data_IF_176604607038
#
_entry.id   IF_176604607038
#
_cell.length_a   1.000
_cell.length_b   1.000
_cell.length_c   1.000
_cell.angle_alpha   90.00
_cell.angle_beta   90.00
_cell.angle_gamma   90.00
#
_symmetry.space_group_name_H-M   'P 1'
#
loop_
_entity.id
_entity.type
_entity.pdbx_description
1 polymer ?
#
# COMPACT_ATOMS: atom_id res chain seq x y z
N UNK A 1 -0.59 -12.07 5.32
CA UNK A 1 0.21 -10.67 6.60
C UNK A 1 -0.25 -10.97 7.73
N UNK A 2 0.44 -10.34 8.45
CA UNK A 2 0.38 -10.45 10.44
C UNK A 2 -0.10 -9.05 10.36
N UNK A 3 -1.77 -8.57 10.57
CA UNK A 3 -2.15 -7.91 11.12
C UNK A 3 -1.36 -6.48 11.77
N UNK A 4 -1.13 -7.68 13.10
CA UNK A 4 -0.80 -6.95 14.47
C UNK A 4 0.86 -6.07 13.94
N UNK A 5 1.35 -6.14 13.13
CA UNK A 5 3.12 -5.71 12.79
C UNK A 5 3.82 -5.13 11.43
N UNK A 6 2.71 -5.66 10.09
CA UNK A 6 2.72 -4.76 8.97
C UNK A 6 2.40 -3.69 9.45
N UNK A 7 2.69 -2.96 8.78
CA UNK A 7 2.40 -1.14 8.29
C UNK A 7 1.52 -0.82 7.88
N UNK A 8 0.47 0.10 8.53
CA UNK A 8 -1.24 0.54 8.36
C UNK A 8 -1.33 0.34 6.58
N UNK A 9 -1.94 0.29 5.96
CA UNK A 9 -2.54 0.02 4.64
C UNK A 9 -3.96 -0.15 4.68
N UNK A 10 -4.38 -0.06 3.44
CA UNK A 10 -5.79 -0.20 3.34
C UNK A 10 -6.75 -1.67 3.48
N UNK A 11 -5.67 -2.65 3.95
CA UNK A 11 -5.83 -4.18 4.61
C UNK A 11 -6.71 -3.86 5.97
N UNK A 12 -6.04 -2.41 6.80
CA UNK A 12 -5.78 -1.94 8.13
C UNK A 12 -7.38 -1.33 8.10
N UNK A 13 -7.28 -0.23 7.07
CA UNK A 13 -8.01 0.52 6.65
C UNK A 13 -9.77 0.23 6.60
N UNK A 14 -10.34 -0.77 5.46
CA UNK A 14 -11.43 -1.45 5.24
C UNK A 14 -11.87 -1.89 6.45
N UNK A 15 -11.01 -2.80 6.98
CA UNK A 15 -12.02 -3.87 8.24
C UNK A 15 -12.23 -2.93 9.19
N UNK A 16 -11.19 -2.21 9.70
CA UNK A 16 -11.60 -0.82 11.02
C UNK A 16 -13.29 0.05 10.74
N UNK A 17 -12.51 0.72 9.38
CA UNK A 17 -13.94 1.29 8.59
C UNK A 17 -14.99 0.64 9.08
N UNK A 18 -14.99 -0.49 8.13
CA UNK A 18 -16.49 -1.00 8.19
C UNK A 18 -16.91 -1.68 9.41
N UNK A 19 -16.02 -1.67 10.80
CA UNK A 19 -16.49 -2.07 11.94
C UNK A 19 -17.21 -0.94 12.20
N UNK A 20 -16.74 0.38 12.09
CA UNK A 20 -17.08 2.14 12.42
C UNK A 20 -18.48 2.06 12.27
N UNK A 21 -18.45 1.89 10.83
CA UNK A 21 -19.98 1.75 10.46
C UNK A 21 -21.23 0.41 11.13
N UNK A 22 -20.62 -0.38 12.01
CA UNK A 22 -21.34 -1.28 12.56
C UNK A 22 -21.53 -2.63 11.95
N UNK A 23 -20.58 -2.90 11.21
CA UNK A 23 -20.60 -4.30 10.42
C UNK A 23 -19.58 -5.08 11.91
N UNK A 24 -20.25 -6.33 11.69
CA UNK A 24 -19.19 -6.82 12.54
C UNK A 24 -17.97 -8.15 11.70
N UNK A 25 -16.81 -7.61 11.90
CA UNK A 25 -15.22 -7.63 10.79
C UNK A 25 -14.91 -8.73 11.66
N UNK A 26 -14.81 -10.59 10.70
CA UNK A 26 -13.83 -11.32 11.15
C UNK A 26 -12.67 -11.13 10.11
N UNK A 27 -11.03 -10.62 10.61
CA UNK A 27 -10.00 -10.85 9.78
C UNK A 27 -9.14 -12.20 10.42
N UNK A 28 -8.92 -13.00 8.77
CA UNK A 28 -7.86 -13.60 8.51
C UNK A 28 -6.91 -13.67 8.22
N UNK A 29 -5.56 -13.56 9.44
CA UNK A 29 -4.60 -13.27 8.77
C UNK A 29 -3.64 -14.54 9.10
N UNK A 30 -2.90 -13.98 8.08
CA UNK A 30 -1.38 -15.18 8.27
C UNK A 30 -0.32 -14.42 8.89
N UNK A 31 0.24 -15.47 10.12
CA UNK A 31 1.29 -14.81 10.66
C UNK A 31 2.71 -14.88 10.01
N UNK A 32 3.17 -13.90 9.51
CA UNK A 32 4.15 -14.22 8.89
C UNK A 32 5.52 -13.62 9.69
N UNK A 33 6.50 -14.30 10.14
CA UNK A 33 7.25 -14.08 10.82
C UNK A 33 7.48 -14.46 11.80
N UNK A 34 6.09 -15.30 12.47
CA UNK A 34 6.22 -15.73 13.99
C UNK A 34 7.08 -17.01 13.95
N UNK A 35 7.74 -17.28 15.09
CA UNK A 35 8.65 -18.75 15.32
C UNK A 35 6.96 -19.84 15.85
N UNK A 36 7.76 -21.48 15.41
CA UNK A 36 6.57 -22.54 15.55
C UNK A 36 5.74 -22.37 17.02
N UNK A 37 7.02 -21.57 17.84
CA UNK A 37 6.48 -21.49 19.18
C UNK A 37 5.75 -20.74 19.51
N UNK A 38 5.97 -19.30 19.15
CA UNK A 38 4.96 -18.20 19.27
C UNK A 38 3.80 -18.40 18.35
N UNK A 39 3.81 -19.15 16.75
CA UNK A 39 2.44 -19.24 16.67
C UNK A 39 1.33 -20.50 17.34
N UNK A 40 2.40 -21.42 18.15
CA UNK A 40 1.38 -22.07 19.10
C UNK A 40 0.72 -21.26 20.40
N UNK A 41 1.59 -20.62 20.74
CA UNK A 41 0.76 -19.26 21.65
C UNK A 41 0.34 -18.86 21.95
N UNK A 42 -0.21 -18.02 20.19
CA UNK A 42 -1.05 -17.61 19.78
C UNK A 42 -2.71 -17.62 19.51
N UNK A 43 -3.61 -17.10 20.05
CA UNK A 43 -5.06 -18.10 20.18
C UNK A 43 -5.61 -17.92 18.64
N UNK A 44 -6.34 -18.79 18.28
CA UNK A 44 -6.64 -19.24 17.11
C UNK A 44 -7.94 -17.73 16.65
N UNK A 45 -8.23 -17.63 17.22
CA UNK A 45 -9.57 -16.05 18.03
C UNK A 45 -9.77 -15.17 19.08
N UNK A 46 -9.36 -14.24 18.69
CA UNK A 46 -8.79 -13.42 19.36
C UNK A 46 -9.68 -12.00 19.15
N UNK A 47 -10.51 -10.94 19.79
CA UNK A 47 -11.10 -9.71 19.79
C UNK A 47 -10.25 -8.54 20.02
N UNK A 48 -9.49 -7.55 18.87
CA UNK A 48 -8.83 -6.77 19.32
C UNK A 48 -9.19 -5.70 18.55
N UNK A 49 -8.65 -4.43 19.38
CA UNK A 49 -8.81 -3.18 19.06
C UNK A 49 -8.30 -2.82 17.45
N UNK A 50 -8.82 -2.04 17.24
CA UNK A 50 -8.52 -1.10 15.88
C UNK A 50 -6.66 -0.48 16.27
N UNK A 51 -6.00 -0.66 15.10
CA UNK A 51 -4.95 -0.24 15.01
C UNK A 51 -4.83 1.37 14.18
N UNK A 52 -5.94 2.02 12.98
CA UNK A 52 -6.10 2.98 12.94
C UNK A 52 -7.25 3.50 13.42
N UNK A 53 -8.50 2.84 13.73
CA UNK A 53 -9.54 3.37 14.84
C UNK A 53 -9.28 2.75 16.19
N UNK A 54 -8.65 2.97 17.08
CA UNK A 54 -8.42 2.76 18.33
C UNK A 54 -9.49 2.35 19.21
N UNK A 55 -11.08 2.65 19.07
CA UNK A 55 -12.00 2.53 19.50
C UNK A 55 -13.12 1.48 18.95
N UNK A 56 -12.91 0.90 17.60
CA UNK A 56 -13.34 -0.16 16.91
C UNK A 56 -12.69 -1.30 17.18
N UNK A 57 -13.24 -2.21 17.21
CA UNK A 57 -13.17 -3.64 17.67
C UNK A 57 -13.39 -4.81 16.32
N UNK A 58 -12.29 -5.73 16.15
CA UNK A 58 -12.84 -6.93 15.18
C UNK A 58 -12.46 -7.98 16.06
N UNK A 59 -12.43 -9.11 15.19
CA UNK A 59 -12.32 -10.41 15.71
C UNK A 59 -10.93 -11.06 14.61
N UNK A 60 -10.03 -10.93 15.12
CA UNK A 60 -8.94 -11.68 14.32
C UNK A 60 -8.76 -12.89 14.60
N UNK A 61 -8.35 -13.90 13.35
CA UNK A 61 -8.17 -15.27 12.99
C UNK A 61 -6.96 -15.27 12.74
N UNK A 62 -6.17 -16.16 13.79
CA UNK A 62 -4.77 -16.94 13.23
C UNK A 62 -4.45 -18.20 13.29
N UNK A 63 -5.14 -18.63 12.32
CA UNK A 63 -4.55 -20.08 11.25
C UNK A 63 -3.13 -20.44 11.81
N UNK A 64 -3.05 -21.79 12.65
CA UNK A 64 -2.21 -22.76 13.15
C UNK A 64 -1.04 -23.18 12.24
N UNK A 65 -1.29 -23.23 10.62
CA UNK A 65 -0.13 -23.41 9.77
C UNK A 65 0.39 -22.83 9.21
N UNK A 66 1.15 -21.85 9.56
CA UNK A 66 1.87 -21.60 8.94
C UNK A 66 2.94 -20.97 9.70
N UNK A 67 3.97 -22.39 9.42
CA UNK A 67 5.16 -21.70 9.56
C UNK A 67 5.79 -21.50 8.57
N UNK A 68 6.60 -20.31 8.14
CA UNK A 68 7.70 -19.72 7.47
C UNK A 68 8.36 -20.89 6.56
N UNK A 69 9.02 -20.97 5.26
CA UNK A 69 9.65 -21.68 4.80
C UNK A 69 8.80 -22.22 3.14
N UNK A 70 9.66 -23.29 2.84
CA UNK A 70 9.23 -23.86 1.27
C UNK A 70 8.20 -25.06 2.40
N UNK A 71 8.61 -25.81 2.88
CA UNK A 71 7.73 -26.48 4.10
C UNK A 71 5.84 -26.22 4.40
N UNK A 72 6.43 -24.98 4.96
CA UNK A 72 5.49 -24.25 6.06
C UNK A 72 4.07 -23.90 4.85
N UNK A 73 4.83 -23.66 3.48
CA UNK A 73 3.69 -23.09 2.45
C UNK A 73 2.83 -24.54 1.66
N UNK A 74 3.49 -25.65 1.40
CA UNK A 74 3.56 -26.61 1.54
C UNK A 74 1.83 -27.04 1.84
N UNK A 75 2.76 -27.19 3.30
CA UNK A 75 1.20 -27.39 4.44
C UNK A 75 0.27 -26.35 4.60
N UNK A 76 0.28 -25.31 4.36
CA UNK A 76 -0.33 -24.13 4.01
C UNK A 76 -1.62 -24.75 3.01
N UNK A 77 -1.28 -24.96 2.22
CA UNK A 77 -1.84 -25.62 0.95
C UNK A 77 -2.59 -26.49 1.10
N UNK A 78 -1.85 -27.67 1.85
CA UNK A 78 -2.80 -28.59 2.32
C UNK A 78 -4.08 -28.55 3.26
N UNK A 79 -3.85 -27.73 4.22
CA UNK A 79 -4.73 -27.12 5.52
C UNK A 79 -5.66 -26.13 5.48
N UNK A 80 -5.25 -25.35 4.75
CA UNK A 80 -5.99 -23.89 5.00
C UNK A 80 -7.63 -24.12 4.49
N UNK A 81 -7.82 -24.81 3.17
CA UNK A 81 -9.41 -25.45 3.20
C UNK A 81 -10.32 -25.73 4.73
N UNK A 82 -9.71 -26.22 4.87
CA UNK A 82 -10.35 -26.75 6.31
C UNK A 82 -10.17 -25.93 7.62
N UNK A 83 -9.36 -25.24 7.41
CA UNK A 83 -9.23 -24.00 8.76
C UNK A 83 -9.84 -22.57 8.26
N UNK A 84 -10.45 -22.34 6.44
CA UNK A 84 -11.04 -21.24 6.40
C UNK A 84 -12.40 -21.84 6.06
N UNK A 85 -12.76 -23.50 5.93
CA UNK A 85 -14.30 -23.90 6.74
C UNK A 85 -15.00 -23.67 7.86
N UNK A 86 -13.93 -23.90 8.85
CA UNK A 86 -14.17 -24.17 10.24
C UNK A 86 -14.37 -22.47 10.54
N UNK A 87 -13.23 -21.35 9.82
CA UNK A 87 -13.84 -19.88 9.99
C UNK A 87 -14.61 -19.50 9.71
N UNK A 88 -15.22 -20.25 8.72
CA UNK A 88 -16.46 -19.38 8.11
C UNK A 88 -17.86 -20.10 8.72
N UNK A 89 -17.61 -21.06 9.28
CA UNK A 89 -18.47 -22.18 10.23
C UNK A 89 -19.06 -21.64 11.69
N UNK A 90 -17.74 -20.41 11.99
CA UNK A 90 -17.93 -20.23 13.48
C UNK A 90 -18.69 -18.60 13.12
N UNK A 91 -17.89 -18.04 12.18
CA UNK A 91 -18.17 -16.39 12.12
C UNK A 91 -19.60 -16.28 11.35
N UNK A 92 -19.76 -17.29 10.38
CA UNK A 92 -20.85 -17.04 9.32
C UNK A 92 -20.76 -15.84 8.74
N UNK A 93 -20.64 -15.35 7.78
CA UNK A 93 -20.47 -14.20 7.36
C UNK A 93 -21.31 -13.96 6.06
N UNK A 94 -21.76 -12.70 5.69
CA UNK A 94 -22.64 -12.91 4.70
C UNK A 94 -21.88 -12.49 3.21
N UNK A 95 -20.29 -12.18 3.38
CA UNK A 95 -19.44 -11.74 2.36
C UNK A 95 -17.79 -12.11 2.71
N UNK A 96 -17.43 -12.65 1.80
CA UNK A 96 -15.85 -13.16 2.28
C UNK A 96 -15.21 -11.68 1.27
N UNK A 97 -14.23 -10.79 1.54
CA UNK A 97 -13.30 -9.56 1.46
C UNK A 97 -11.92 -10.09 1.15
N UNK A 98 -11.15 -10.43 -0.33
CA UNK A 98 -10.14 -11.13 0.24
C UNK A 98 -9.24 -10.82 -0.93
N UNK A 99 -8.09 -9.98 0.36
CA UNK A 99 -7.04 -9.20 -0.34
C UNK A 99 -5.89 -10.41 -0.74
N UNK A 100 -6.15 -11.31 -0.64
CA UNK A 100 -5.14 -12.79 -0.62
C UNK A 100 -4.09 -12.44 -1.74
N UNK A 101 -3.11 -13.16 -1.43
CA UNK A 101 -2.12 -13.76 -2.16
C UNK A 101 -2.58 -15.04 -2.93
N UNK A 102 -1.78 -15.12 -4.22
CA UNK A 102 -2.70 -16.93 -4.58
C UNK A 102 -2.82 -17.60 -4.05
N UNK A 103 -1.80 -18.13 -2.95
CA UNK A 103 -1.14 -19.29 -2.11
C UNK A 103 -3.03 -19.76 -1.41
N UNK A 104 -3.36 -18.44 -0.96
CA UNK A 104 -4.63 -19.02 0.07
C UNK A 104 -6.19 -18.26 -0.48
N UNK A 105 -5.89 -17.63 -1.40
CA UNK A 105 -7.31 -16.92 -2.45
C UNK A 105 -8.06 -17.87 -3.06
N UNK A 106 -7.52 -18.57 -3.67
CA UNK A 106 -8.38 -19.30 -4.65
C UNK A 106 -8.66 -20.62 -3.79
N UNK A 107 -8.23 -20.91 -2.70
CA UNK A 107 -8.89 -21.53 -1.39
C UNK A 107 -9.76 -21.05 -0.96
N UNK A 108 -9.51 -20.12 0.01
CA UNK A 108 -10.76 -18.90 0.43
C UNK A 108 -12.38 -18.62 -0.72
N UNK A 109 -11.63 -18.41 -2.28
CA UNK A 109 -12.49 -18.63 -3.08
C UNK A 109 -13.69 -20.06 -3.15
N UNK A 110 -12.63 -21.05 -3.42
CA UNK A 110 -13.42 -22.93 -3.20
C UNK A 110 -14.16 -22.46 -2.15
N UNK A 111 -13.78 -22.38 -1.23
CA UNK A 111 -14.93 -23.00 0.23
C UNK A 111 -15.73 -21.56 0.39
N UNK A 112 -15.57 -20.75 0.28
CA UNK A 112 -16.75 -19.60 -0.17
C UNK A 112 -17.69 -20.25 -1.04
N UNK A 113 -17.42 -20.70 -2.25
CA UNK A 113 -18.44 -21.03 -2.88
C UNK A 113 -19.12 -22.58 -2.66
N UNK A 114 -18.44 -23.57 -2.04
CA UNK A 114 -19.43 -24.05 -1.68
C UNK A 114 -20.30 -24.12 -0.55
N UNK A 115 -19.67 -23.11 0.76
CA UNK A 115 -20.39 -22.57 1.61
C UNK A 115 -21.92 -21.56 1.37
N UNK A 116 -21.88 -21.01 -0.19
CA UNK A 116 -23.09 -20.08 -0.77
C UNK A 116 -22.66 -18.43 0.08
N UNK A 117 -21.70 -18.75 -0.17
CA UNK A 117 -21.01 -17.17 0.58
C UNK A 117 -20.29 -16.63 -0.59
N UNK A 118 -20.96 -15.41 -0.68
CA UNK A 118 -20.20 -14.42 -2.23
C UNK A 118 -18.79 -14.12 -1.42
N UNK A 119 -17.92 -13.83 -2.47
CA UNK A 119 -15.91 -13.80 -2.92
C UNK A 119 -15.84 -12.42 -3.83
N UNK A 120 -15.73 -11.25 -2.89
CA UNK A 120 -15.01 -10.42 -3.13
C UNK A 120 -13.35 -10.68 -3.41
N UNK A 121 -12.99 -10.39 -4.37
CA UNK A 121 -11.38 -10.26 -4.62
C UNK A 121 -10.63 -8.93 -4.84
N UNK A 122 -10.22 -8.22 -3.89
CA UNK A 122 -9.55 -7.21 -3.80
C UNK A 122 -8.04 -7.28 -4.10
N UNK A 123 -7.60 -7.03 -5.73
CA UNK A 123 -6.69 -7.11 -6.54
C UNK A 123 -6.01 -5.49 -6.32
N UNK A 124 -4.61 -6.17 -5.55
CA UNK A 124 -3.48 -4.34 -5.39
C UNK A 124 -2.62 -4.61 -6.42
N UNK A 125 -2.16 -6.29 -6.25
CA UNK A 125 -0.61 -6.58 -7.12
C UNK A 125 -0.56 -7.35 -7.89
N UNK A 126 -0.04 -7.28 -9.36
CA UNK A 126 -0.11 -8.12 -9.62
C UNK A 126 1.44 -9.48 -9.14
N UNK A 127 0.98 -9.92 -8.91
CA UNK A 127 1.28 -11.00 -7.89
C UNK A 127 2.87 -12.11 -7.88
N UNK A 128 2.16 -12.27 -9.71
CA UNK A 128 3.21 -13.52 -10.19
C UNK A 128 4.35 -12.64 -10.87
N UNK A 129 4.23 -11.64 -10.89
CA UNK A 129 5.39 -10.41 -11.76
C UNK A 129 6.33 -9.86 -10.22
N UNK A 130 5.54 -9.73 -9.02
CA UNK A 130 6.14 -9.19 -8.43
C UNK A 130 7.91 -9.58 -7.81
N UNK A 131 7.73 -10.86 -7.75
CA UNK A 131 8.87 -11.77 -7.51
C UNK A 131 9.33 -12.99 -8.40
N UNK A 132 10.51 -13.20 -9.02
CA UNK A 132 10.76 -13.85 -10.34
C UNK A 132 11.21 -15.05 -8.92
N UNK A 133 10.19 -16.16 -9.21
CA UNK A 133 9.92 -17.15 -8.36
C UNK A 133 9.68 -18.54 -9.64
N UNK A 134 9.94 -19.63 -9.12
CA UNK A 134 10.06 -20.82 -10.06
C UNK A 134 8.50 -21.27 -9.29
N UNK A 135 7.93 -20.77 -8.91
CA UNK A 135 6.22 -20.75 -8.69
C UNK A 135 5.35 -19.60 -9.32
N UNK A 136 6.29 -18.94 -9.81
CA UNK A 136 5.31 -17.91 -11.08
C UNK A 136 4.76 -18.30 -11.77
N UNK A 137 4.18 -19.48 -12.70
CA UNK A 137 3.32 -20.03 -13.21
C UNK A 137 2.55 -20.58 -12.20
N UNK A 138 2.29 -21.14 -11.14
CA UNK A 138 1.51 -21.52 -10.53
C UNK A 138 1.02 -20.54 -9.70
N UNK A 139 1.31 -18.81 -9.49
CA UNK A 139 0.62 -18.42 -9.17
C UNK A 139 -0.01 -16.75 -10.13
N UNK A 140 0.23 -17.55 -11.52
CA UNK A 140 -0.41 -16.62 -12.37
C UNK A 140 -1.78 -17.51 -12.69
N UNK A 141 -1.72 -18.79 -12.30
CA UNK A 141 -2.73 -19.91 -12.73
C UNK A 141 -3.44 -19.19 -11.69
N UNK A 142 -3.20 -19.17 -10.30
CA UNK A 142 -3.88 -19.14 -9.58
C UNK A 142 -4.73 -17.57 -9.21
N UNK A 143 -3.88 -16.74 -9.88
CA UNK A 143 -4.68 -14.97 -10.28
C UNK A 143 -5.53 -15.41 -11.03
N UNK A 144 -5.60 -15.98 -11.99
CA UNK A 144 -6.68 -16.54 -13.73
C UNK A 144 -7.74 -17.04 -12.73
N UNK A 145 -7.61 -18.28 -12.14
CA UNK A 145 -8.63 -18.50 -11.17
C UNK A 145 -9.24 -17.87 -9.96
N UNK A 146 -9.09 -17.38 -9.55
CA UNK A 146 -9.47 -16.02 -8.69
C UNK A 146 -10.12 -15.17 -9.71
N UNK A 147 -9.63 -14.38 -10.71
CA UNK A 147 -10.38 -13.28 -11.48
C UNK A 147 -11.50 -13.70 -11.93
N UNK A 148 -11.39 -14.97 -12.40
CA UNK A 148 -12.56 -15.46 -13.33
C UNK A 148 -13.96 -16.02 -12.61
N UNK A 149 -13.51 -16.52 -11.26
CA UNK A 149 -14.24 -17.22 -10.14
C UNK A 149 -15.12 -16.38 -9.15
N UNK A 150 -14.31 -15.27 -8.98
CA UNK A 150 -14.85 -14.62 -8.05
C UNK A 150 -16.14 -13.74 -8.07
N UNK A 151 -17.27 -13.79 -7.89
CA UNK A 151 -18.48 -13.16 -7.90
C UNK A 151 -18.20 -11.42 -7.94
N UNK A 152 -17.02 -10.67 -7.68
CA UNK A 152 -16.64 -9.38 -7.63
C UNK A 152 -14.87 -9.75 -7.30
N UNK A 153 -14.49 -8.57 -8.69
CA UNK A 153 -13.39 -8.17 -8.46
C UNK A 153 -13.13 -6.70 -8.37
N UNK A 154 -12.75 -5.97 -7.30
CA UNK A 154 -12.56 -4.89 -7.03
C UNK A 154 -10.60 -4.60 -7.13
N UNK A 155 -10.94 -3.27 -7.41
CA UNK A 155 -8.88 -3.04 -7.90
C UNK A 155 -9.03 -1.75 -7.16
N UNK A 156 -8.29 -1.19 -6.78
CA UNK A 156 -7.73 -0.20 -6.48
C UNK A 156 -7.43 1.19 -7.20
N UNK A 157 -7.05 0.88 -8.57
CA UNK A 157 -7.19 1.72 -9.50
C UNK A 157 -7.55 1.11 -11.21
N UNK A 158 -7.70 2.35 -12.16
CA UNK A 158 -8.33 1.58 -13.53
C UNK A 158 -7.07 0.60 -14.06
N UNK A 159 -5.89 1.21 -14.43
CA UNK A 159 -4.56 0.33 -14.73
C UNK A 159 -4.86 -1.40 -14.59
N UNK A 160 -4.98 -1.52 -13.31
CA UNK A 160 -5.02 -2.51 -12.17
C UNK A 160 -6.50 -3.47 -12.54
N UNK A 161 -7.74 -2.68 -12.62
CA UNK A 161 -8.99 -3.00 -13.37
C UNK A 161 -8.87 -3.75 -14.70
N UNK A 162 -7.88 -3.14 -15.51
CA UNK A 162 -7.66 -3.47 -16.78
C UNK A 162 -6.76 -5.03 -16.88
N UNK A 163 -5.69 -4.60 -16.34
CA UNK A 163 -4.82 -6.24 -15.92
C UNK A 163 -5.74 -7.15 -15.61
N UNK A 164 -6.95 -7.01 -14.21
CA UNK A 164 -7.81 -7.99 -14.17
C UNK A 164 -8.65 -8.42 -15.30
N UNK A 165 -8.85 -7.67 -15.62
CA UNK A 165 -9.94 -7.91 -17.15
C UNK A 165 -8.85 -9.10 -17.89
N UNK A 166 -7.90 -8.31 -18.73
CA UNK A 166 -7.05 -9.14 -19.27
C UNK A 166 -6.43 -10.24 -18.98
N UNK A 167 -7.07 -10.58 -17.64
CA UNK A 167 -6.56 -12.26 -16.87
C UNK A 167 -7.74 -13.02 -16.76
N UNK A 168 -8.85 -12.37 -16.87
CA UNK A 168 -10.23 -13.01 -17.29
C UNK A 168 -11.09 -12.83 -15.98
N UNK A 169 -10.96 -11.04 -15.16
CA UNK A 169 -12.39 -11.08 -14.54
C UNK A 169 -13.43 -10.32 -15.51
N UNK A 170 -14.63 -11.11 -15.56
CA UNK A 170 -15.36 -10.29 -16.06
C UNK A 170 -15.93 -8.84 -16.00
N UNK A 171 -15.79 -7.78 -17.00
CA UNK A 171 -16.19 -6.26 -16.92
C UNK A 171 -17.23 -6.30 -15.99
N UNK A 172 -18.60 -6.48 -16.13
CA UNK A 172 -19.93 -6.93 -15.51
C UNK A 172 -19.87 -7.12 -13.75
N UNK A 173 -18.52 -7.60 -13.63
CA UNK A 173 -17.80 -7.83 -12.14
C UNK A 173 -17.00 -8.03 -11.74
N UNK A 174 -16.55 -6.58 -12.31
CA UNK A 174 -15.08 -5.61 -11.39
C UNK A 174 -15.71 -4.00 -11.58
N UNK A 175 -14.69 -3.55 -10.65
CA UNK A 175 -15.02 -2.12 -10.51
C UNK A 175 -13.60 -1.87 -9.89
N UNK A 176 -13.33 0.00 -10.02
CA UNK A 176 -12.43 0.35 -9.24
C UNK A 176 -13.12 0.76 -8.05
N UNK A 177 -12.34 0.29 -6.98
CA UNK A 177 -13.33 1.37 -5.20
C UNK A 177 -11.36 1.65 -5.08
N UNK A 178 -11.37 2.97 -4.75
CA UNK A 178 -10.07 3.81 -4.53
C UNK A 178 -9.87 3.28 -2.37
N UNK A 179 -8.46 2.93 -2.56
CA UNK A 179 -8.06 3.37 -1.13
C UNK A 179 -8.38 4.07 -0.86
N UNK A 180 -8.90 3.83 0.64
CA UNK A 180 -9.49 4.97 1.60
C UNK A 180 -8.16 5.36 2.12
N UNK A 181 -8.00 6.70 2.68
CA UNK A 181 -7.36 7.47 3.34
C UNK A 181 -7.58 8.35 4.94
N UNK A 182 -7.48 7.56 5.91
CA UNK A 182 -7.43 8.64 7.38
C UNK A 182 -6.76 9.64 6.81
N UNK A 183 -7.84 11.01 6.59
CA UNK A 183 -7.15 12.54 6.66
C UNK A 183 -7.07 13.13 7.68
N UNK A 184 -7.84 12.75 9.15
CA UNK A 184 -7.85 13.41 10.06
C UNK A 184 -6.24 13.17 10.90
N UNK A 185 -5.54 11.38 10.43
CA UNK A 185 -4.34 11.87 10.63
C UNK A 185 -3.22 12.85 10.12
N UNK A 186 -3.44 13.52 8.79
CA UNK A 186 -2.98 14.64 8.32
C UNK A 186 -3.19 15.72 8.56
N UNK A 187 -4.20 15.95 9.55
CA UNK A 187 -4.29 17.41 9.78
C UNK A 187 -4.12 17.83 10.77
N UNK A 188 -3.65 16.72 11.96
CA UNK A 188 -2.58 17.08 13.33
C UNK A 188 -1.41 18.49 13.20
N UNK A 189 -2.23 19.12 12.81
CA UNK A 189 -1.77 20.67 13.06
C UNK A 189 -0.86 20.30 14.66
N UNK A 190 -0.21 20.24 14.85
CA UNK A 190 1.50 20.87 16.14
C UNK A 190 1.95 20.59 16.45
N UNK A 191 3.22 19.79 15.13
CA UNK A 191 4.42 18.83 15.01
C UNK A 191 5.41 20.59 14.89
N UNK A 192 6.33 19.93 16.12
CA UNK A 192 7.12 21.12 15.91
C UNK A 192 7.99 21.01 14.60
N UNK A 193 7.97 21.31 13.64
CA UNK A 193 8.64 21.05 12.32
C UNK A 193 10.21 21.32 12.64
N UNK A 194 10.46 22.51 13.05
CA UNK A 194 12.22 22.48 13.45
C UNK A 194 12.39 21.76 14.75
N UNK A 195 11.88 20.73 15.08
CA UNK A 195 12.93 19.90 16.01
C UNK A 195 12.87 18.80 14.87
N UNK A 196 11.81 18.44 13.77
CA UNK A 196 12.52 16.85 13.12
C UNK A 196 13.55 17.72 12.41
N UNK A 197 13.67 18.71 11.76
CA UNK A 197 14.33 19.05 10.65
C UNK A 197 15.23 19.19 11.37
N UNK A 198 15.44 19.82 12.52
CA UNK A 198 16.99 19.84 13.47
C UNK A 198 17.70 18.41 13.69
N UNK A 199 16.39 17.43 14.15
CA UNK A 199 16.90 16.04 14.36
C UNK A 199 17.77 15.54 13.02
N UNK A 200 17.27 15.60 11.81
CA UNK A 200 18.33 15.30 10.56
C UNK A 200 18.94 16.26 10.29
N UNK A 201 19.59 16.98 11.58
CA UNK A 201 21.09 17.93 10.62
C UNK A 201 20.46 19.18 9.79
N UNK A 202 18.72 19.25 9.09
CA UNK A 202 18.48 19.99 8.38
C UNK A 202 18.88 21.76 8.83
N UNK A 203 19.69 22.27 7.81
CA UNK A 203 19.42 24.26 8.09
C UNK A 203 18.44 24.75 7.57
N UNK A 204 18.73 25.60 8.38
CA UNK A 204 17.40 26.83 8.04
C UNK A 204 17.53 27.14 6.62
N UNK A 205 16.35 26.95 6.25
CA UNK A 205 16.00 27.26 4.61
C UNK A 205 16.36 25.92 4.06
N UNK A 206 16.78 24.78 4.37
CA UNK A 206 17.35 24.07 3.78
C UNK A 206 15.96 23.49 2.58
N UNK A 207 15.88 23.44 1.30
CA UNK A 207 15.15 22.50 0.68
C UNK A 207 14.74 20.98 0.54
N UNK A 208 14.28 20.08 0.67
CA UNK A 208 14.00 18.76 1.28
C UNK A 208 13.14 18.26 0.15
N UNK A 209 13.66 17.71 -0.91
CA UNK A 209 12.96 16.23 -1.23
C UNK A 209 12.66 14.75 -0.81
N UNK A 210 11.79 14.20 -0.31
CA UNK A 210 11.43 13.58 0.56
C UNK A 210 11.19 12.26 -0.48
N UNK A 211 11.22 10.84 -0.12
CA UNK A 211 10.27 9.51 -0.88
C UNK A 211 10.42 8.93 0.60
N UNK A 212 9.36 8.33 0.76
CA UNK A 212 8.97 7.14 1.50
C UNK A 212 8.73 6.04 0.72
N UNK A 213 9.21 4.50 2.16
CA UNK A 213 8.76 3.02 1.23
C UNK A 213 9.52 2.58 1.41
N UNK A 214 9.49 1.38 0.99
CA UNK A 214 10.28 0.25 0.88
C UNK A 214 11.25 -0.11 0.01
N UNK A 215 12.37 0.21 0.59
CA UNK A 215 13.66 0.09 -0.62
C UNK A 215 14.08 -0.97 -1.39
N UNK A 216 12.87 -1.21 -2.34
CA UNK A 216 12.96 -2.73 -3.53
C UNK A 216 13.86 -2.31 -5.08
N UNK A 217 14.50 -3.30 -5.64
CA UNK A 217 14.45 -3.36 -6.54
C UNK A 217 14.13 -2.23 -7.80
N UNK A 218 12.99 -2.18 -8.21
CA UNK A 218 12.09 -1.23 -8.70
C UNK A 218 11.96 0.19 -8.47
N UNK A 219 12.48 0.54 -6.92
CA UNK A 219 11.73 1.27 -6.08
C UNK A 219 12.24 2.88 -7.03
N UNK A 220 13.64 2.73 -7.80
CA UNK A 220 14.07 4.29 -8.88
C UNK A 220 14.87 4.80 -7.91
N UNK A 221 15.29 4.18 -6.76
CA UNK A 221 16.56 5.43 -5.61
C UNK A 221 17.32 5.21 -6.23
N UNK A 222 18.26 4.11 -6.51
CA UNK A 222 19.65 4.43 -7.24
C UNK A 222 19.90 5.43 -8.06
N UNK A 223 19.15 5.13 -9.11
CA UNK A 223 18.78 6.55 -10.33
C UNK A 223 18.57 7.92 -9.50
N UNK A 224 17.83 7.80 -8.37
CA UNK A 224 17.41 9.24 -8.01
C UNK A 224 18.20 9.94 -7.31
N UNK A 225 19.11 9.01 -6.32
CA UNK A 225 20.97 9.22 -5.48
C UNK A 225 21.64 9.80 -6.59
N UNK A 226 21.88 9.26 -7.92
CA UNK A 226 22.72 9.26 -8.65
C UNK A 226 22.71 11.13 -9.16
N UNK A 227 21.35 10.73 -9.75
CA UNK A 227 20.60 12.32 -10.18
C UNK A 227 20.95 13.21 -8.81
N UNK A 228 20.83 13.25 -7.61
CA UNK A 228 20.70 13.84 -6.39
C UNK A 228 22.33 14.61 -6.61
N UNK A 229 23.06 13.45 -6.53
CA UNK A 229 24.76 13.85 -6.43
C UNK A 229 25.35 14.50 -7.42
N UNK A 230 24.91 14.36 -8.72
CA UNK A 230 25.38 14.97 -9.72
C UNK A 230 24.67 16.12 -10.21
N UNK A 231 23.92 16.86 -9.26
CA UNK A 231 22.66 17.90 -10.04
C UNK A 231 22.54 19.51 -8.60
N UNK A 232 22.75 18.32 -7.44
CA UNK A 232 22.29 18.80 -6.09
C UNK A 232 22.85 20.28 -6.01
N UNK A 233 22.27 21.28 -5.72
CA UNK A 233 22.37 23.05 -5.18
C UNK A 233 23.04 22.98 -3.72
N UNK A 234 23.97 23.69 -3.00
CA UNK A 234 23.75 24.27 -2.28
C UNK A 234 22.46 24.16 -1.26
N UNK A 235 22.33 23.44 -0.14
CA UNK A 235 21.02 23.97 0.63
C UNK A 235 19.74 22.79 0.10
N UNK A 236 20.24 21.98 -0.70
CA UNK A 236 19.36 20.54 -1.19
C UNK A 236 19.45 19.63 -0.70
N UNK A 237 18.95 18.70 -0.04
CA UNK A 237 18.73 17.51 1.07
C UNK A 237 17.85 16.60 0.82
N UNK A 238 18.50 15.42 0.68
CA UNK A 238 17.15 14.10 -0.02
C UNK A 238 16.90 13.11 1.07
N UNK A 239 15.87 13.17 1.85
CA UNK A 239 15.35 12.53 2.99
C UNK A 239 14.87 10.92 2.35
N UNK A 240 15.06 9.62 2.43
CA UNK A 240 14.30 8.65 2.87
C UNK A 240 14.21 7.64 3.82
N UNK A 241 12.89 7.83 4.06
CA UNK A 241 11.64 6.99 5.27
C UNK A 241 11.82 5.87 4.47
N UNK A 242 12.07 4.88 5.49
CA UNK A 242 11.97 3.39 5.56
C UNK A 242 12.94 3.11 5.02
N UNK A 243 13.14 1.41 4.92
CA UNK A 243 14.09 0.49 4.36
C UNK A 243 13.87 -0.67 3.55
N UNK A 244 14.86 -1.95 3.69
CA UNK A 244 14.44 -3.22 2.68
C UNK A 244 15.51 -3.32 2.13
N UNK A 245 15.55 -4.66 1.20
CA UNK A 245 16.51 -5.18 0.27
C UNK A 245 17.46 -4.26 -0.45
N UNK A 246 17.67 -3.03 -0.27
CA UNK A 246 18.27 -2.40 -1.15
C UNK A 246 18.90 -1.19 -0.28
N UNK A 247 19.01 -1.25 1.57
CA UNK A 247 19.27 -0.53 1.96
C UNK A 247 20.52 -0.34 2.48
N UNK A 248 21.43 -1.15 2.35
CA UNK A 248 22.73 -1.59 2.43
C UNK A 248 23.48 -1.04 1.07
N UNK A 249 23.00 -1.39 0.11
CA UNK A 249 23.61 -0.76 -1.22
C UNK A 249 23.57 0.71 -1.42
N UNK A 250 22.44 0.77 -1.07
CA UNK A 250 21.80 2.46 -1.32
C UNK A 250 22.78 3.38 -0.17
N UNK A 251 23.03 2.99 0.81
CA UNK A 251 23.56 3.56 2.03
C UNK A 251 25.49 3.58 1.16
N UNK A 252 26.13 2.34 0.68
CA UNK A 252 27.17 2.25 0.11
C UNK A 252 27.42 3.46 -0.84
N UNK A 253 26.21 3.13 -1.67
CA UNK A 253 26.38 4.21 -3.10
C UNK A 253 26.21 5.60 -2.82
N UNK A 254 25.31 5.92 -1.55
CA UNK A 254 25.48 7.38 -1.05
C UNK A 254 26.85 7.49 -0.26
N UNK A 255 28.20 6.75 0.26
CA UNK A 255 29.45 6.71 0.74
C UNK A 255 30.15 7.07 0.10
N UNK A 256 30.12 6.33 -1.08
CA UNK A 256 30.78 6.50 -2.66
C UNK A 256 30.83 7.83 -3.37
N UNK A 257 29.58 8.20 -3.27
CA UNK A 257 29.43 9.73 -4.04
C UNK A 257 29.65 10.68 -2.98
N UNK A 258 30.15 10.69 -2.13
CA UNK A 258 30.13 11.59 -0.84
C UNK A 258 29.04 12.55 -0.37
N UNK A 259 27.65 11.95 0.00
CA UNK A 259 26.39 12.38 -0.45
C UNK A 259 26.14 12.23 1.30
N UNK A 260 26.55 11.77 2.38
CA UNK A 260 26.08 11.26 3.82
C UNK A 260 25.83 12.56 4.38
N UNK A 261 26.30 13.42 4.24
CA UNK A 261 25.82 14.90 4.80
C UNK A 261 24.37 15.51 4.07
N UNK A 262 23.98 14.98 2.97
CA UNK A 262 22.94 15.52 2.29
C UNK A 262 22.09 14.78 2.05
N UNK A 263 22.80 13.06 1.87
CA UNK A 263 21.20 11.84 2.09
C UNK A 263 20.99 11.52 3.17
N UNK A 264 19.81 11.69 3.91
CA UNK A 264 19.70 10.94 5.17
C UNK A 264 18.41 9.54 4.79
N UNK A 265 18.95 8.46 5.51
CA UNK A 265 18.25 7.67 6.09
C UNK A 265 17.73 7.59 7.31
N UNK A 266 15.91 7.51 7.40
CA UNK A 266 15.53 7.37 8.52
C UNK A 266 15.27 6.28 9.30
N UNK A 267 15.19 5.06 8.78
CA UNK A 267 14.36 3.98 8.64
C UNK A 267 12.85 4.35 9.17
N UNK A 268 12.42 3.59 8.95
CA UNK A 268 11.06 2.77 9.31
C UNK A 268 9.95 4.08 10.84
N UNK A 269 9.95 4.85 10.04
CA UNK A 269 8.84 5.72 11.29
C UNK A 269 7.44 5.10 11.67
N UNK A 270 7.03 5.72 12.98
CA UNK A 270 5.66 5.15 13.29
C UNK A 270 4.67 5.91 12.96
N UNK A 271 3.46 5.13 12.76
CA UNK A 271 2.39 6.04 11.85
C UNK A 271 1.88 6.99 12.14
N UNK A 272 1.98 7.03 13.56
CA UNK A 272 1.98 8.47 14.58
C UNK A 272 2.73 9.96 14.40
N UNK A 273 3.93 9.57 14.01
CA UNK A 273 5.13 10.37 13.65
C UNK A 273 5.53 10.94 12.01
N UNK A 274 4.67 10.11 11.00
CA UNK A 274 4.83 10.30 9.59
C UNK A 274 3.84 11.58 9.42
N UNK A 275 3.26 12.01 10.00
CA UNK A 275 2.80 13.32 9.14
C UNK A 275 3.66 14.90 9.73
N UNK A 276 4.69 14.75 10.49
CA UNK A 276 5.55 15.39 10.69
C UNK A 276 6.60 15.25 10.17
N UNK A 277 6.67 13.78 9.78
CA UNK A 277 8.25 13.51 8.83
C UNK A 277 7.65 13.85 7.20
N UNK A 278 6.89 13.77 6.47
CA UNK A 278 6.52 14.34 5.91
C UNK A 278 6.17 15.72 4.83
N UNK A 279 5.62 16.40 6.43
CA UNK A 279 5.55 17.91 6.45
C UNK A 279 6.77 18.71 6.26
N UNK A 280 7.81 18.56 6.81
CA UNK A 280 9.22 18.77 6.82
C UNK A 280 10.04 19.01 5.86
N UNK A 281 9.21 18.15 4.58
CA UNK A 281 9.62 18.28 3.15
C UNK A 281 9.15 19.28 2.56
N UNK A 282 9.42 19.56 1.52
CA UNK A 282 8.90 20.62 0.15
C UNK A 282 8.64 20.12 -0.78
N UNK A 283 9.06 18.85 -1.08
CA UNK A 283 8.52 18.29 -2.57
C UNK A 283 8.71 16.39 -2.30
N UNK A 284 7.54 15.69 -2.24
CA UNK A 284 8.06 14.22 -2.32
C UNK A 284 7.86 13.44 -3.40
N UNK A 285 8.53 12.79 -3.23
CA UNK A 285 8.76 11.57 -4.92
C UNK A 285 8.50 10.50 -4.85
N UNK A 286 8.05 9.75 -6.27
CA UNK A 286 8.24 8.50 -6.41
C UNK A 286 8.36 7.91 -7.46
N UNK A 287 9.88 7.86 -7.74
CA UNK A 287 10.63 7.45 -8.53
C UNK A 287 10.83 5.88 -9.18
N UNK A 288 9.47 5.22 -9.01
CA UNK A 288 9.01 4.04 -9.52
C UNK A 288 9.93 3.77 -11.05
N UNK A 289 11.02 2.74 -10.99
CA UNK A 289 11.10 1.84 -12.50
C UNK A 289 9.35 1.61 -13.40
N UNK A 290 9.31 2.43 -14.20
CA UNK A 290 8.34 1.95 -15.35
C UNK A 290 8.03 0.32 -15.54
N UNK A 291 7.46 -0.54 -15.23
CA UNK A 291 7.41 -1.38 -15.54
C UNK A 291 5.81 -1.88 -15.79
N UNK A 292 5.52 -3.57 -16.00
CA UNK A 292 4.09 -3.79 -15.62
C UNK A 292 3.84 -4.08 -14.82
N UNK A 293 4.82 -4.79 -13.89
CA UNK A 293 4.22 -4.14 -12.38
C UNK A 293 3.82 -3.07 -12.06
N UNK A 294 4.47 -1.99 -11.92
CA UNK A 294 4.55 -0.75 -11.07
C UNK A 294 3.41 -0.01 -12.00
N UNK A 295 3.38 -0.30 -13.21
CA UNK A 295 2.20 0.53 -14.30
C UNK A 295 0.88 0.12 -13.60
N UNK A 296 0.73 -1.62 -13.34
CA UNK A 296 -0.61 -1.61 -12.58
C UNK A 296 -0.91 -1.53 -11.02
N UNK A 297 0.23 -1.43 -10.39
CA UNK A 297 0.17 -0.74 -9.05
C UNK A 297 -0.40 0.41 -8.83
N UNK A 298 -0.64 0.61 -7.76
CA UNK A 298 -0.78 2.29 -7.58
C UNK A 298 -0.27 2.73 -5.42
N UNK A 299 1.11 3.06 -5.98
CA UNK A 299 1.98 3.70 -5.13
C UNK A 299 0.76 4.67 -4.10
N UNK A 300 0.06 3.86 -2.77
CA UNK A 300 -0.27 4.58 -2.12
C UNK A 300 0.14 5.43 -1.07
N UNK A 301 1.70 5.73 -1.49
CA UNK A 301 2.54 7.29 -0.63
C UNK A 301 2.18 8.15 -1.57
N UNK A 302 1.58 8.57 -2.22
CA UNK A 302 1.29 9.30 -3.56
C UNK A 302 -0.25 10.26 -2.69
N UNK A 303 -0.61 9.53 -2.76
CA UNK A 303 -2.06 9.88 -1.67
C UNK A 303 -1.59 10.62 -0.46
N UNK A 304 -0.70 9.64 0.35
CA UNK A 304 0.03 10.03 1.89
C UNK A 304 0.67 11.71 1.64
N UNK A 305 1.74 11.61 0.16
CA UNK A 305 2.29 12.69 0.04
C UNK A 305 1.38 14.15 0.07
N UNK A 306 0.25 13.64 -1.07
CA UNK A 306 -0.63 14.47 -1.67
C UNK A 306 -1.74 14.88 -0.35
N UNK A 307 -1.61 14.04 0.70
CA UNK A 307 -2.85 14.71 1.83
C UNK A 307 -1.78 15.40 2.99
N UNK A 308 -0.51 15.46 2.95
CA UNK A 308 0.17 16.26 3.84
C UNK A 308 0.56 17.52 2.74
N UNK A 309 0.11 18.14 1.88
CA UNK A 309 0.13 19.29 1.34
C UNK A 309 1.35 19.32 0.18
N UNK A 310 2.24 17.99 -0.21
CA UNK A 310 3.05 18.23 -0.63
C UNK A 310 2.73 17.92 -2.28
N UNK A 311 3.56 19.11 -3.00
CA UNK A 311 3.94 19.13 -4.45
C UNK A 311 4.23 17.47 -4.36
N UNK A 312 4.36 16.79 -5.53
CA UNK A 312 4.36 15.20 -5.87
C UNK A 312 4.78 15.19 -7.55
N UNK A 313 6.21 14.61 -7.38
CA UNK A 313 7.37 14.38 -8.76
C UNK A 313 7.11 12.45 -8.63
N UNK A 314 6.74 12.27 -9.83
CA UNK A 314 6.53 10.73 -9.74
C UNK A 314 7.00 10.54 -11.13
N UNK A 315 7.69 9.05 -11.87
CA UNK A 315 7.57 8.83 -12.80
C UNK A 315 5.94 8.21 -13.64
N UNK A 316 5.75 8.17 -14.81
CA UNK A 316 4.65 7.65 -15.14
C UNK A 316 4.03 6.46 -15.12
N UNK A 317 3.39 6.65 -14.02
CA UNK A 317 2.96 5.00 -13.87
C UNK A 317 1.16 5.00 -14.22
N UNK A 318 0.83 4.17 -15.34
CA UNK A 318 -0.58 4.18 -15.95
C UNK A 318 -1.67 4.60 -14.67
N UNK A 319 -1.51 3.29 -13.32
CA UNK A 319 -2.16 3.81 -12.42
C UNK A 319 -2.17 4.66 -12.27
N UNK A 320 -1.25 5.82 -11.79
CA UNK A 320 -1.34 7.22 -11.43
C UNK A 320 -2.04 8.33 -12.12
N UNK A 321 -1.49 7.92 -13.87
CA UNK A 321 -2.39 8.66 -14.44
C UNK A 321 -3.77 8.72 -15.12
N UNK A 322 -4.18 7.18 -15.07
CA UNK A 322 -5.45 6.73 -14.65
C UNK A 322 -6.45 7.35 -14.17
N UNK A 323 -5.80 7.58 -12.62
CA UNK A 323 -6.52 7.73 -11.52
C UNK A 323 -6.46 8.93 -11.78
N UNK A 324 -5.40 10.13 -11.83
CA UNK A 324 -5.41 11.65 -11.50
C UNK A 324 -5.07 12.27 -12.92
N UNK A 325 -4.86 11.40 -13.85
CA UNK A 325 -5.32 12.65 -14.97
C UNK A 325 -3.97 13.37 -15.42
N UNK A 326 -3.58 13.47 -16.64
CA UNK A 326 -2.66 13.96 -17.29
C UNK A 326 -2.03 15.41 -16.57
N UNK A 327 -2.99 16.50 -16.60
CA UNK A 327 -3.42 17.55 -16.25
C UNK A 327 -3.71 17.82 -14.69
N UNK A 328 -3.23 16.83 -14.10
CA UNK A 328 -3.27 16.92 -12.40
C UNK A 328 -2.27 17.63 -11.75
N UNK A 329 -2.25 17.69 -10.68
CA UNK A 329 -1.20 18.33 -9.92
C UNK A 329 0.24 17.82 -9.55
N UNK A 330 -0.04 16.63 -10.04
CA UNK A 330 1.13 16.01 -10.09
C UNK A 330 2.14 15.62 -11.24
N UNK A 331 3.86 15.98 -10.78
CA UNK A 331 4.33 16.11 -12.01
C UNK A 331 4.74 15.05 -12.20
N UNK A 332 5.31 14.52 -13.71
CA UNK A 332 5.16 13.37 -14.25
C UNK A 332 6.31 13.48 -15.30
N UNK A 333 7.21 12.35 -14.91
CA UNK A 333 8.63 12.24 -15.79
C UNK A 333 8.66 10.91 -16.08
N UNK A 334 9.47 10.73 -17.38
CA UNK A 334 9.15 9.24 -18.18
C UNK A 334 10.41 8.09 -17.14
N UNK A 335 11.57 8.59 -16.36
CA UNK A 335 12.54 8.12 -16.07
C UNK A 335 12.74 8.15 -14.45
N UNK A 336 13.15 7.63 -13.56
CA UNK A 336 13.89 7.77 -12.23
C UNK A 336 14.82 8.73 -11.94
N UNK A 337 15.65 8.99 -12.79
CA UNK A 337 17.03 9.66 -13.31
C UNK A 337 16.49 11.23 -13.38
N UNK A 338 15.00 11.62 -14.06
CA UNK A 338 14.57 12.79 -14.93
C UNK A 338 13.92 12.73 -13.33
N UNK A 339 13.48 12.38 -12.25
CA UNK A 339 12.60 12.61 -10.99
C UNK A 339 13.44 13.91 -10.31
N UNK A 340 14.52 13.96 -10.20
CA UNK A 340 15.40 15.27 -9.35
C UNK A 340 15.72 16.50 -10.15
N UNK A 341 15.96 16.84 -11.32
CA UNK A 341 15.70 17.76 -11.64
C UNK A 341 14.18 18.21 -12.30
N UNK A 342 13.66 17.47 -12.21
CA UNK A 342 12.10 17.93 -11.97
C UNK A 342 11.64 18.46 -10.62
N UNK A 343 12.31 17.82 -9.58
CA UNK A 343 12.02 18.39 -8.09
C UNK A 343 12.42 19.72 -8.31
N UNK A 344 14.12 20.16 -8.90
CA UNK A 344 15.18 20.93 -8.65
C UNK A 344 13.84 22.66 -9.31
N UNK A 345 13.31 21.85 -10.43
CA UNK A 345 12.13 23.02 -11.16
C UNK A 345 11.73 23.29 -10.14
N UNK A 346 10.38 22.61 -9.04
CA UNK A 346 9.75 22.72 -8.27
C UNK A 346 10.28 23.99 -7.35
N UNK A 347 11.55 23.74 -6.96
CA UNK A 347 12.03 24.45 -5.58
C UNK A 347 12.03 25.61 -6.15
N UNK A 348 12.59 25.62 -7.35
CA UNK A 348 12.14 27.18 -8.26
C UNK A 348 11.24 28.22 -8.25
N UNK A 349 9.56 27.23 -8.21
CA UNK A 349 8.53 27.72 -8.32
C UNK A 349 8.16 28.66 -7.24
N UNK A 350 6.99 29.39 -7.54
CA UNK A 350 6.76 30.39 -6.16
C UNK A 350 5.22 29.68 -5.81
N UNK A 351 4.78 28.43 -6.21
CA UNK A 351 3.82 27.85 -6.27
C UNK A 351 3.31 26.42 -5.77
N UNK A 352 4.28 26.01 -4.72
CA UNK A 352 4.40 24.96 -4.46
C UNK A 352 3.47 25.12 -3.00
N UNK A 353 3.13 25.98 -2.52
CA UNK A 353 1.81 25.82 -1.48
C UNK A 353 0.46 26.02 -2.34
N UNK A 354 0.44 26.47 -3.32
CA UNK A 354 -1.00 26.13 -4.13
C UNK A 354 -1.20 24.65 -4.89
N UNK A 355 0.19 24.34 -5.33
CA UNK A 355 0.15 22.79 -5.70
C UNK A 355 0.21 22.06 -4.21
N UNK A 356 0.20 22.29 -3.50
CA UNK A 356 0.05 20.78 -1.73
C UNK A 356 -1.48 21.33 -1.93
N UNK A 357 -1.84 22.61 -1.60
CA UNK A 357 -3.28 22.91 -1.32
C UNK A 357 -4.31 22.35 -2.64
N UNK A 358 -4.08 22.07 -3.86
CA UNK A 358 -4.12 21.50 -4.93
C UNK A 358 -5.00 19.88 -4.38
N UNK A 359 -3.54 19.28 -4.56
CA UNK A 359 -3.39 17.80 -3.95
C UNK A 359 -3.84 17.61 -2.81
N UNK A 360 -3.84 18.38 -1.48
CA UNK A 360 -4.93 18.20 -0.27
C UNK A 360 -6.44 17.80 -0.83
N UNK A 361 -6.94 19.14 -1.67
CA UNK A 361 -8.16 19.16 -1.67
C UNK A 361 -8.61 18.03 -3.07
N UNK A 362 -7.94 17.34 -3.67
CA UNK A 362 -8.04 15.85 -4.44
C UNK A 362 -8.08 15.15 -3.63
N UNK A 363 -7.35 14.99 -3.15
CA UNK A 363 -7.51 13.50 -2.14
C UNK A 363 -8.38 13.57 -1.26
N UNK A 364 -9.41 14.74 -0.78
CA UNK A 364 -10.24 14.73 0.44
C UNK A 364 -10.72 14.52 -0.03
N UNK A 365 -11.43 14.88 -1.34
CA UNK A 365 -12.45 14.74 -2.46
C UNK A 365 -12.83 13.15 -2.68
N UNK A 366 -11.77 12.77 -2.91
CA UNK A 366 -11.65 11.16 -3.91
C UNK A 366 -11.08 9.98 -2.65
N UNK A 367 -10.23 9.87 -1.84
CA UNK A 367 -9.85 9.22 -1.06
C UNK A 367 -9.79 9.13 0.43
N UNK A 368 -11.27 10.20 0.67
CA UNK A 368 -11.56 10.22 2.69
C UNK A 368 -11.92 8.76 2.54
N UNK A 369 -11.68 8.40 3.75
CA UNK A 369 -12.04 7.21 4.38
C UNK A 369 -13.63 7.21 4.41
N UNK A 370 -14.41 8.38 4.62
CA UNK A 370 -15.67 8.36 4.68
C UNK A 370 -15.82 7.72 3.20
N UNK A 371 -15.34 8.60 1.87
CA UNK A 371 -15.78 8.21 0.68
C UNK A 371 -15.22 6.82 -0.03
N UNK A 372 -14.52 6.65 0.22
CA UNK A 372 -13.80 5.07 -0.48
C UNK A 372 -14.37 3.95 0.37
N UNK A 373 -14.58 3.90 1.82
CA UNK A 373 -15.34 2.93 2.33
C UNK A 373 -16.41 2.70 2.46
N UNK A 374 -17.68 4.22 1.92
CA UNK A 374 -19.06 3.40 1.44
C UNK A 374 -18.86 3.24 0.33
N UNK A 375 -17.72 3.49 -0.79
CA UNK A 375 -18.18 2.91 -2.04
C UNK A 375 -18.28 1.58 -1.67
N UNK A 376 -17.20 1.11 -0.84
CA UNK A 376 -16.73 -0.37 -0.62
C UNK A 376 -17.59 -1.21 -0.25
N UNK A 377 -18.49 -0.47 1.26
CA UNK A 377 -19.77 -1.07 1.64
C UNK A 377 -21.14 -1.36 0.68
N UNK A 378 -21.32 -0.23 -0.52
CA UNK A 378 -22.34 -0.37 -1.19
C UNK A 378 -21.75 -2.09 -2.30
N UNK A 379 -20.45 -1.84 -2.20
CA UNK A 379 -20.31 -3.07 -3.41
C UNK A 379 -20.07 -4.19 -2.76
N UNK A 380 -20.11 -4.29 -1.60
CA UNK A 380 -20.20 -5.92 -0.68
C UNK A 380 -22.00 -5.68 -0.54
N UNK A 381 -22.60 -5.05 -0.48
CA UNK A 381 -24.07 -5.45 -0.34
C UNK A 381 -24.34 -5.90 -1.26
N UNK A 382 -24.10 -5.15 -2.28
CA UNK A 382 -24.74 -5.42 -3.83
C UNK A 382 -24.50 -7.16 -4.19
N UNK A 383 -23.41 -7.41 -3.94
CA UNK A 383 -22.82 -8.75 -4.34
C UNK A 383 -23.79 -9.63 -3.29
N UNK A 384 -23.88 -9.62 -1.84
CA UNK A 384 -24.92 -10.25 -1.12
C UNK A 384 -26.18 -10.37 -1.53
N UNK A 385 -26.71 -8.75 -2.35
CA UNK A 385 -28.29 -9.36 -2.57
C UNK A 385 -28.54 -10.11 -3.69
N UNK A 386 -27.37 -9.82 -4.98
CA UNK A 386 -27.37 -11.07 -6.25
C UNK A 386 -27.52 -12.10 -5.93
N UNK A 387 -26.91 -12.70 -5.18
CA UNK A 387 -26.91 -13.98 -4.47
C UNK A 387 -27.43 -14.82 -2.90
N UNK A 388 -28.28 -13.97 -2.76
CA UNK A 388 -30.17 -14.32 -1.83
C UNK A 388 -30.97 -14.29 -2.93
#
# INVERSE_FOLDING_TARGET
>A
MNYLTKPIFEMHEFPEHLAALGHEVGFVQFPEGLSRAELADTPLKQHIAGRVLGDTGLTLYTPKTLSGGLSGRLLTVLTCRRQFRNILQDFKPDVVLSFAVPTSGWQALSVSKKSGIPFVFRALDVSHKIRKSLFSPMIAWAERFIYRNADWVSTNNPAMLEYCIGMGALQGQSSVELPPLDLGHFDAAALDLHEVRSHYGLPNGARVALYMGSFFYFSGLPELIQSFASQRRDNEYLILIGGGEQEKQLSGQVAQLGMEDFVKFTGFISFKELPAHLQMADVAVNPMHVSTVSNAAFPNKVIQYMAAGLPVVSTRLDGLVETFGQESQLRYVDKSSEVYPAVQALFGSESLEGIGKANQAEVKRRFSSTTAVRAMESRLELVTVTKS
#
